data_IF_053251937325
#
_entry.id   IF_053251937325
#
_cell.length_a   1.000
_cell.length_b   1.000
_cell.length_c   1.000
_cell.angle_alpha   90.00
_cell.angle_beta   90.00
_cell.angle_gamma   90.00
#
_symmetry.space_group_name_H-M   'P 1'
#
loop_
_entity.id
_entity.type
_entity.pdbx_description
1 polymer ?
#
# COMPACT_ATOMS: atom_id res chain seq x y z
N UNK A 1 7.68 27.65 -25.15
CA UNK A 1 9.03 27.50 -23.78
C UNK A 1 7.74 27.76 -22.32
N UNK A 2 7.94 26.74 -21.81
CA UNK A 2 8.60 25.76 -21.46
C UNK A 2 8.80 25.40 -19.80
N UNK A 3 7.28 24.94 -18.90
CA UNK A 3 7.28 24.71 -17.27
C UNK A 3 8.35 24.30 -16.82
N UNK A 4 8.67 24.85 -16.05
CA UNK A 4 9.48 24.38 -15.10
C UNK A 4 9.33 25.12 -13.47
N UNK A 5 8.47 25.47 -13.42
CA UNK A 5 8.12 26.19 -11.72
C UNK A 5 6.80 25.47 -11.33
N UNK A 6 6.02 24.79 -11.94
CA UNK A 6 4.86 24.38 -11.50
C UNK A 6 4.91 23.31 -10.20
N UNK A 7 6.48 22.54 -10.38
CA UNK A 7 6.80 21.44 -9.04
C UNK A 7 7.08 21.80 -8.19
N UNK A 8 7.62 22.78 -7.93
CA UNK A 8 8.78 23.23 -6.41
C UNK A 8 7.41 24.27 -5.82
N UNK A 9 6.17 24.70 -6.23
CA UNK A 9 5.25 25.07 -5.53
C UNK A 9 4.44 24.70 -4.77
N UNK A 10 3.81 23.16 -5.48
CA UNK A 10 2.88 22.54 -4.75
C UNK A 10 3.59 21.84 -3.62
N UNK A 11 4.27 21.66 -3.54
CA UNK A 11 5.25 21.21 -2.01
C UNK A 11 5.41 22.23 -1.02
N UNK A 12 5.48 23.34 -1.23
CA UNK A 12 5.38 24.58 -0.50
C UNK A 12 4.28 25.20 0.60
N UNK A 13 2.81 24.70 0.19
CA UNK A 13 1.89 25.49 0.68
C UNK A 13 1.18 24.11 1.79
N UNK A 14 1.77 23.21 2.36
CA UNK A 14 1.69 22.46 3.28
C UNK A 14 1.56 22.26 4.95
N UNK A 15 2.52 23.75 4.99
CA UNK A 15 3.01 23.60 6.39
C UNK A 15 2.13 24.75 6.87
N UNK A 16 1.63 23.91 7.46
CA UNK A 16 0.96 24.72 8.93
C UNK A 16 0.54 23.20 9.99
N UNK A 17 0.61 23.01 11.41
CA UNK A 17 0.83 22.62 12.32
C UNK A 17 1.28 21.26 12.67
N UNK A 18 1.83 21.10 13.52
CA UNK A 18 2.66 19.88 13.82
C UNK A 18 1.71 18.52 13.93
N UNK A 19 2.07 17.43 13.49
CA UNK A 19 1.55 16.30 13.87
C UNK A 19 2.41 15.08 12.56
N UNK A 20 1.43 13.69 12.47
CA UNK A 20 1.89 12.46 11.70
C UNK A 20 1.81 12.83 10.18
N UNK A 21 1.70 14.55 10.02
CA UNK A 21 1.61 14.81 8.55
C UNK A 21 3.08 14.85 8.07
N UNK A 22 3.90 15.14 9.04
CA UNK A 22 5.90 15.31 8.79
C UNK A 22 6.67 13.93 8.89
N UNK A 23 5.35 12.80 9.14
CA UNK A 23 6.15 11.53 9.11
C UNK A 23 5.96 11.18 7.74
N UNK A 24 4.29 11.29 7.34
CA UNK A 24 3.78 10.76 5.62
C UNK A 24 4.88 11.00 4.75
N UNK A 25 4.69 12.71 4.88
CA UNK A 25 5.88 13.64 4.34
C UNK A 25 7.46 12.85 4.26
N UNK A 26 7.77 12.69 5.60
CA UNK A 26 9.17 11.93 5.49
C UNK A 26 9.05 10.82 4.93
N UNK A 27 8.25 9.66 4.55
CA UNK A 27 8.21 8.31 3.72
C UNK A 27 8.55 8.60 2.11
N UNK A 28 7.97 9.71 1.60
CA UNK A 28 7.86 10.08 0.51
C UNK A 28 9.01 10.91 0.22
N UNK A 29 9.72 11.87 0.85
CA UNK A 29 11.13 11.57 1.37
C UNK A 29 11.83 11.01 0.42
N UNK A 30 12.30 9.87 1.26
CA UNK A 30 13.10 8.61 0.30
C UNK A 30 12.85 8.22 -1.26
N UNK A 31 11.94 8.36 -1.28
CA UNK A 31 11.05 7.97 -2.88
C UNK A 31 11.66 8.99 -3.33
N UNK A 32 11.47 10.67 -3.57
CA UNK A 32 11.74 11.67 -3.31
C UNK A 32 13.40 11.99 -4.14
N UNK A 33 14.08 11.35 -2.71
CA UNK A 33 15.46 12.20 -2.69
C UNK A 33 15.95 10.79 -3.63
N UNK A 34 15.23 9.38 -3.52
CA UNK A 34 16.16 8.42 -4.54
C UNK A 34 16.12 8.50 -6.32
N UNK A 35 14.60 9.25 -6.51
CA UNK A 35 14.17 9.53 -7.65
C UNK A 35 14.75 10.64 -7.84
N UNK A 36 15.45 11.60 -6.92
CA UNK A 36 16.40 12.78 -7.17
C UNK A 36 17.70 12.18 -7.75
N UNK A 37 18.47 11.34 -6.76
CA UNK A 37 19.74 10.59 -6.40
C UNK A 37 19.76 10.22 -8.06
N UNK A 38 18.90 9.44 -8.72
CA UNK A 38 18.40 8.47 -10.11
C UNK A 38 18.77 9.98 -11.41
N UNK A 39 18.02 10.86 -11.13
CA UNK A 39 17.83 11.80 -12.12
C UNK A 39 19.07 12.74 -12.11
N UNK A 40 19.66 13.26 -10.57
CA UNK A 40 21.32 13.92 -11.26
C UNK A 40 22.18 13.12 -10.88
N UNK A 41 22.30 11.82 -10.82
CA UNK A 41 23.56 11.04 -10.77
C UNK A 41 24.41 11.09 -9.49
N UNK A 42 23.65 11.19 -8.42
CA UNK A 42 24.04 11.71 -6.87
C UNK A 42 24.08 9.50 -6.90
N UNK A 43 25.51 8.96 -6.91
CA UNK A 43 25.81 7.86 -6.02
C UNK A 43 26.11 8.34 -4.80
N UNK A 44 25.27 7.86 -3.93
CA UNK A 44 25.56 7.72 -2.18
C UNK A 44 26.19 6.62 -1.89
N UNK A 45 27.53 6.12 -1.75
CA UNK A 45 28.30 5.29 -0.90
C UNK A 45 27.47 5.33 0.77
N UNK A 46 28.09 4.14 0.92
CA UNK A 46 27.32 3.93 2.51
C UNK A 46 27.54 4.42 3.99
N UNK A 47 27.11 5.19 4.77
CA UNK A 47 26.57 6.53 5.88
C UNK A 47 27.94 6.73 6.61
N UNK A 48 29.45 6.24 5.65
CA UNK A 48 30.42 6.86 7.06
C UNK A 48 31.66 7.69 6.21
N UNK A 49 31.15 8.57 4.88
CA UNK A 49 32.29 9.43 4.32
C UNK A 49 31.31 10.74 3.97
N UNK A 50 32.15 11.77 4.67
CA UNK A 50 31.68 13.31 4.12
C UNK A 50 31.62 13.10 2.67
N UNK A 51 30.41 13.97 2.27
CA UNK A 51 30.00 13.95 1.17
C UNK A 51 30.96 14.95 0.10
N UNK A 52 31.60 14.88 -0.89
CA UNK A 52 32.30 15.76 -1.46
C UNK A 52 31.26 15.20 -3.17
N UNK A 53 30.41 16.21 -2.98
CA UNK A 53 29.08 16.40 -4.41
C UNK A 53 30.43 17.01 -5.40
N UNK A 54 30.75 16.90 -6.60
CA UNK A 54 31.04 17.74 -7.32
C UNK A 54 30.04 19.08 -7.24
N UNK A 55 30.40 19.70 -6.76
CA UNK A 55 29.60 21.29 -6.93
C UNK A 55 28.80 21.71 -8.38
N UNK A 56 29.41 21.56 -9.44
CA UNK A 56 28.93 22.54 -10.74
C UNK A 56 27.89 22.92 -11.29
N UNK A 57 27.03 21.87 -10.78
CA UNK A 57 25.86 21.55 -11.88
C UNK A 57 24.69 22.34 -10.97
N UNK A 58 24.34 22.41 -9.24
CA UNK A 58 23.13 21.78 -8.84
C UNK A 58 22.93 23.58 -8.44
N UNK A 59 21.91 23.92 -8.73
CA UNK A 59 21.29 25.23 -8.30
C UNK A 59 21.11 24.96 -6.30
N UNK A 60 21.49 26.49 -6.19
CA UNK A 60 21.80 26.60 -4.75
C UNK A 60 20.20 26.20 -3.92
N UNK A 61 19.01 26.87 -4.71
CA UNK A 61 18.18 26.46 -3.97
C UNK A 61 18.11 25.12 -3.75
N UNK A 62 18.21 24.26 -4.81
CA UNK A 62 17.71 22.60 -4.33
C UNK A 62 19.19 21.94 -3.49
N UNK A 63 19.99 22.56 -3.88
CA UNK A 63 21.27 22.40 -2.32
C UNK A 63 20.19 22.46 -1.05
N UNK A 64 19.83 23.52 -0.58
CA UNK A 64 18.84 24.07 0.56
C UNK A 64 17.92 23.07 0.60
N UNK A 65 17.20 22.78 -0.14
CA UNK A 65 16.53 21.56 -0.06
C UNK A 65 16.46 20.25 0.27
N UNK A 66 17.89 19.97 -0.63
CA UNK A 66 18.57 18.51 -0.11
C UNK A 66 18.76 18.84 1.01
N UNK A 67 19.52 19.61 1.56
CA UNK A 67 19.61 19.29 3.10
C UNK A 67 18.58 19.23 3.86
N UNK A 68 17.55 20.24 3.86
CA UNK A 68 16.25 19.93 4.88
C UNK A 68 15.52 19.08 4.70
N UNK A 69 15.36 18.24 3.76
CA UNK A 69 15.16 16.90 3.48
C UNK A 69 15.69 15.72 3.79
N UNK A 70 17.23 16.22 3.80
CA UNK A 70 18.13 15.25 4.87
C UNK A 70 18.41 15.43 6.31
N UNK A 71 18.40 16.33 6.56
CA UNK A 71 18.34 16.99 8.08
C UNK A 71 16.71 16.07 8.76
N UNK A 72 15.71 16.34 8.18
CA UNK A 72 14.11 15.58 8.18
C UNK A 72 14.25 14.01 8.52
N UNK A 73 14.77 13.76 7.44
CA UNK A 73 15.12 11.87 7.33
C UNK A 73 16.26 11.67 8.55
N UNK A 74 17.21 12.25 8.66
CA UNK A 74 17.86 12.24 10.24
C UNK A 74 17.19 12.06 11.17
N UNK A 75 16.01 13.33 11.63
CA UNK A 75 15.64 13.33 12.57
C UNK A 75 14.29 12.25 12.57
N UNK A 76 13.21 11.92 11.78
CA UNK A 76 13.06 10.86 11.51
C UNK A 76 13.36 9.77 12.28
N UNK A 77 14.68 9.67 11.40
CA UNK A 77 15.00 7.63 11.79
C UNK A 77 15.42 8.07 13.58
N UNK A 78 16.08 9.01 13.90
CA UNK A 78 16.02 8.97 15.38
C UNK A 78 15.26 9.16 16.10
N UNK A 79 14.26 9.91 16.11
CA UNK A 79 12.95 9.35 16.73
C UNK A 79 11.88 7.93 16.38
N UNK A 80 12.38 7.74 15.56
CA UNK A 80 12.02 6.11 15.51
C UNK A 80 13.27 4.94 15.96
N UNK A 81 14.51 5.12 15.96
CA UNK A 81 15.21 4.49 17.27
C UNK A 81 15.09 4.45 17.97
N UNK A 82 14.07 5.56 18.93
CA UNK A 82 13.78 5.80 20.22
C UNK A 82 12.75 5.00 20.66
N UNK A 83 11.81 4.36 19.38
CA UNK A 83 10.75 3.78 19.45
C UNK A 83 10.82 2.31 19.77
N UNK A 84 9.79 1.52 20.65
CA UNK A 84 9.83 -0.20 20.74
C UNK A 84 9.32 -0.08 19.10
N UNK A 85 10.25 -1.81 18.72
CA UNK A 85 9.99 -2.41 17.82
C UNK A 85 9.67 -3.56 17.96
N UNK A 86 8.38 -3.60 17.06
CA UNK A 86 7.93 -5.20 17.32
C UNK A 86 8.53 -6.09 15.35
N UNK A 87 8.62 -7.11 15.67
CA UNK A 87 8.34 -8.01 14.53
C UNK A 87 6.48 -8.23 14.27
N UNK A 88 6.41 -7.95 13.22
CA UNK A 88 5.29 -8.16 12.55
C UNK A 88 5.26 -9.87 12.25
N UNK A 89 4.14 -11.01 12.74
CA UNK A 89 4.03 -12.30 12.85
C UNK A 89 2.25 -12.39 12.36
N UNK A 90 2.23 -13.04 10.92
CA UNK A 90 1.31 -14.01 10.83
C UNK A 90 1.27 -15.31 11.48
N UNK A 91 -0.04 -15.31 12.03
CA UNK A 91 0.10 -16.91 12.73
C UNK A 91 -0.05 -18.25 11.67
N UNK A 92 0.45 -18.83 11.90
CA UNK A 92 1.01 -20.20 10.92
C UNK A 92 -0.99 -20.39 10.19
N UNK A 93 -1.79 -20.96 11.30
CA UNK A 93 -3.31 -20.80 10.85
C UNK A 93 -3.42 -20.60 9.81
N UNK A 94 -3.35 -18.77 10.38
CA UNK A 94 -4.13 -18.11 9.39
C UNK A 94 -3.32 -17.37 8.01
N UNK A 95 -1.91 -18.11 8.00
CA UNK A 95 -1.05 -18.29 6.53
C UNK A 95 -1.39 -19.42 5.99
N UNK A 96 -1.93 -20.41 6.20
CA UNK A 96 -2.21 -21.47 5.60
C UNK A 96 -3.79 -21.11 4.83
N UNK A 97 -4.69 -20.55 5.38
CA UNK A 97 -5.62 -20.10 5.30
C UNK A 97 -5.56 -18.97 4.13
N UNK A 98 -4.85 -17.95 4.10
CA UNK A 98 -4.29 -16.65 3.39
C UNK A 98 -3.74 -18.05 1.81
N UNK A 99 -3.04 -18.75 2.28
CA UNK A 99 -2.84 -19.93 0.52
C UNK A 99 -3.69 -20.48 0.35
N UNK A 100 -4.60 -21.03 1.15
CA UNK A 100 -5.69 -21.80 0.56
C UNK A 100 -6.98 -21.41 -0.13
N UNK A 101 -6.76 -19.86 0.38
CA UNK A 101 -8.07 -18.78 -0.61
C UNK A 101 -7.07 -18.29 -1.62
N UNK A 102 -5.48 -18.30 -1.91
CA UNK A 102 -4.75 -18.10 -2.75
C UNK A 102 -5.13 -19.01 -4.11
N UNK A 103 -5.80 -19.97 -3.44
CA UNK A 103 -5.48 -21.73 -4.36
C UNK A 103 -6.92 -21.83 -4.95
N UNK A 104 -7.72 -21.27 -3.69
CA UNK A 104 -9.22 -21.55 -4.11
C UNK A 104 -9.19 -20.18 -5.57
N UNK A 105 -9.00 -19.00 -5.27
CA UNK A 105 -9.22 -18.06 -6.39
C UNK A 105 -8.67 -18.68 -7.64
N UNK A 106 -7.13 -19.05 -7.68
CA UNK A 106 -6.26 -19.34 -8.94
C UNK A 106 -7.19 -20.36 -9.72
N UNK A 107 -7.40 -21.61 -8.93
CA UNK A 107 -8.81 -22.82 -9.75
C UNK A 107 -9.90 -22.09 -10.53
N UNK A 108 -10.43 -20.96 -9.20
CA UNK A 108 -11.79 -20.25 -10.13
C UNK A 108 -11.18 -19.09 -11.05
N UNK A 109 -10.42 -18.81 -11.13
CA UNK A 109 -9.87 -17.62 -12.31
C UNK A 109 -9.44 -18.79 -13.85
N UNK A 110 -8.90 -20.04 -13.14
CA UNK A 110 -8.84 -21.12 -14.43
C UNK A 110 -9.52 -21.04 -14.94
N UNK A 111 -10.75 -21.96 -14.20
CA UNK A 111 -12.23 -22.49 -14.74
C UNK A 111 -12.76 -21.27 -15.90
N UNK A 112 -12.66 -20.41 -15.16
CA UNK A 112 -13.34 -18.95 -15.59
C UNK A 112 -13.00 -18.52 -16.68
N UNK A 113 -11.75 -18.44 -17.02
CA UNK A 113 -10.89 -18.32 -18.00
C UNK A 113 -11.18 -19.70 -19.55
N UNK A 114 -11.03 -20.68 -19.47
CA UNK A 114 -11.05 -21.78 -20.44
C UNK A 114 -13.06 -21.56 -20.80
N UNK A 115 -13.91 -20.94 -19.52
CA UNK A 115 -15.32 -21.50 -20.03
C UNK A 115 -15.50 -19.87 -20.84
N UNK A 116 -14.51 -19.02 -20.53
CA UNK A 116 -14.88 -17.28 -21.04
C UNK A 116 -14.50 -16.88 -22.50
N UNK A 117 -13.30 -18.22 -22.86
CA UNK A 117 -12.80 -18.76 -24.32
C UNK A 117 -13.92 -18.47 -25.34
N UNK A 118 -15.24 -19.46 -24.94
CA UNK A 118 -16.30 -19.94 -25.70
C UNK A 118 -17.39 -19.11 -25.47
N UNK A 119 -17.08 -18.00 -24.99
CA UNK A 119 -18.01 -16.91 -24.66
C UNK A 119 -18.19 -15.73 -26.00
N UNK A 120 -18.79 -15.36 -26.66
CA UNK A 120 -19.48 -14.48 -27.95
C UNK A 120 -19.00 -13.33 -26.98
N UNK A 121 -18.57 -12.07 -27.84
CA UNK A 121 -17.92 -11.18 -27.41
C UNK A 121 -19.05 -10.43 -26.87
N UNK A 122 -20.09 -9.63 -27.04
CA UNK A 122 -21.40 -8.98 -26.61
C UNK A 122 -21.75 -9.43 -25.73
N UNK A 123 -21.36 -11.04 -25.27
CA UNK A 123 -22.31 -11.47 -23.99
C UNK A 123 -21.18 -11.39 -22.84
N UNK A 124 -19.69 -11.31 -23.20
CA UNK A 124 -18.67 -11.34 -22.13
C UNK A 124 -18.86 -10.76 -21.03
N UNK A 125 -19.34 -9.14 -21.04
CA UNK A 125 -19.86 -8.58 -19.59
C UNK A 125 -20.22 -9.14 -18.47
N UNK A 126 -21.51 -9.68 -18.72
CA UNK A 126 -22.69 -10.58 -18.69
C UNK A 126 -22.39 -11.20 -17.83
N UNK A 127 -21.09 -12.35 -18.80
CA UNK A 127 -20.55 -13.46 -17.82
C UNK A 127 -20.00 -13.44 -16.89
N UNK A 128 -18.68 -12.01 -16.78
CA UNK A 128 -18.11 -11.66 -16.44
C UNK A 128 -18.43 -10.88 -14.74
N UNK A 129 -19.53 -10.45 -14.82
CA UNK A 129 -20.35 -9.99 -13.87
C UNK A 129 -20.62 -10.91 -12.88
N UNK A 130 -21.53 -11.98 -14.14
CA UNK A 130 -22.12 -13.27 -12.79
C UNK A 130 -20.82 -14.01 -12.74
N UNK A 131 -19.86 -14.22 -12.83
CA UNK A 131 -18.82 -14.94 -12.03
C UNK A 131 -17.88 -14.13 -11.22
N UNK A 132 -18.08 -12.54 -11.07
CA UNK A 132 -17.60 -12.16 -10.11
C UNK A 132 -18.65 -12.00 -9.08
N UNK A 133 -19.78 -12.10 -8.88
CA UNK A 133 -20.66 -12.37 -7.94
C UNK A 133 -20.68 -13.77 -7.92
N UNK A 134 -19.87 -14.65 -8.19
CA UNK A 134 -20.16 -16.18 -7.55
C UNK A 134 -19.04 -16.03 -6.90
N UNK A 135 -17.24 -15.38 -7.58
CA UNK A 135 -16.56 -15.59 -6.41
C UNK A 135 -16.72 -14.59 -5.45
N UNK A 136 -17.24 -13.64 -5.28
CA UNK A 136 -17.76 -12.76 -4.29
C UNK A 136 -18.40 -13.45 -2.82
N UNK A 137 -19.66 -14.00 -3.78
CA UNK A 137 -20.38 -15.36 -3.09
C UNK A 137 -19.51 -16.12 -1.99
N UNK A 138 -18.63 -16.87 -2.83
CA UNK A 138 -17.45 -17.61 -2.36
C UNK A 138 -16.87 -16.82 -1.16
N UNK A 139 -16.31 -15.69 -1.43
CA UNK A 139 -15.13 -15.25 -0.12
C UNK A 139 -16.30 -15.23 1.07
N UNK A 140 -17.08 -14.44 0.87
CA UNK A 140 -18.43 -14.14 2.22
C UNK A 140 -18.88 -15.08 2.55
N UNK A 141 -18.09 -16.19 2.43
CA UNK A 141 -19.40 -17.42 3.03
C UNK A 141 -17.98 -18.11 3.97
N UNK A 142 -16.66 -17.49 3.72
CA UNK A 142 -15.09 -17.98 4.42
C UNK A 142 -15.38 -17.24 5.54
N UNK A 143 -15.01 -17.83 6.89
CA UNK A 143 -14.63 -17.24 8.36
C UNK A 143 -13.46 -16.34 8.59
N UNK A 144 -12.37 -16.73 7.92
CA UNK A 144 -11.26 -15.98 8.09
C UNK A 144 -11.09 -14.88 8.03
N UNK A 145 -12.28 -14.22 7.65
CA UNK A 145 -12.38 -12.54 7.58
C UNK A 145 -12.58 -11.67 8.79
N UNK A 146 -11.83 -10.94 9.28
CA UNK A 146 -11.79 -10.55 10.15
C UNK A 146 -12.90 -9.02 10.14
N UNK A 147 -12.06 -8.42 8.26
CA UNK A 147 -13.21 -7.51 8.10
C UNK A 147 -13.36 -7.14 6.52
N UNK A 148 -14.42 -6.56 6.06
CA UNK A 148 -14.84 -6.39 4.63
C UNK A 148 -15.34 -4.77 4.58
N UNK A 149 -14.80 -4.29 3.76
CA UNK A 149 -14.85 -2.91 3.58
C UNK A 149 -14.66 -2.08 1.83
N UNK A 150 -15.19 -1.17 1.36
CA UNK A 150 -14.76 -0.66 0.33
C UNK A 150 -13.95 0.58 0.08
N UNK A 151 -13.14 1.06 -1.03
CA UNK A 151 -12.51 2.21 -1.00
C UNK A 151 -13.19 2.64 -2.77
N UNK A 152 -13.28 3.93 -2.36
CA UNK A 152 -13.65 4.79 -3.63
C UNK A 152 -12.36 4.65 -4.93
N UNK A 153 -13.52 4.83 -6.35
CA UNK A 153 -12.63 4.54 -7.54
C UNK A 153 -11.74 5.78 -7.82
N UNK A 154 -12.24 7.20 -7.39
CA UNK A 154 -11.63 8.33 -7.83
C UNK A 154 -10.02 8.15 -7.59
N UNK A 155 -9.25 7.99 -7.95
CA UNK A 155 -7.60 8.56 -7.47
C UNK A 155 -7.62 9.26 -6.94
N UNK A 156 -7.86 9.89 -5.82
CA UNK A 156 -7.62 11.43 -5.03
C UNK A 156 -7.68 11.36 -3.86
N UNK A 157 -6.93 10.51 -3.01
CA UNK A 157 -7.06 10.84 -1.27
C UNK A 157 -7.11 12.88 -1.15
N UNK A 158 -7.76 13.58 -1.89
CA UNK A 158 -8.16 15.11 -1.15
C UNK A 158 -9.12 14.74 -0.15
N UNK A 159 -8.77 15.40 0.60
CA UNK A 159 -9.49 15.90 1.89
C UNK A 159 -10.40 17.04 1.58
N UNK A 160 -9.90 17.52 0.17
CA UNK A 160 -11.22 18.79 0.32
C UNK A 160 -12.20 18.25 -0.38
N UNK A 161 -12.30 17.49 -1.04
CA UNK A 161 -13.64 16.51 -1.76
C UNK A 161 -14.09 15.68 -1.02
N UNK A 162 -15.63 15.60 -0.56
CA UNK A 162 -16.66 14.85 -0.11
C UNK A 162 -16.37 13.68 -0.35
N UNK A 163 -16.11 12.20 0.60
CA UNK A 163 -16.41 11.14 0.22
C UNK A 163 -17.38 10.91 -0.63
N UNK A 164 -16.64 9.89 -1.44
CA UNK A 164 -17.73 9.28 -2.39
C UNK A 164 -18.72 8.35 -1.91
N UNK A 165 -20.02 8.32 -2.17
CA UNK A 165 -20.80 7.19 -1.65
C UNK A 165 -20.35 5.55 -2.75
N UNK A 166 -20.53 4.73 -1.79
CA UNK A 166 -20.26 3.23 -2.24
C UNK A 166 -21.18 2.93 -3.72
N UNK A 167 -19.67 3.08 -4.62
CA UNK A 167 -20.37 2.41 -6.07
C UNK A 167 -20.34 0.75 -6.50
N UNK A 168 -20.73 -0.20 -6.27
CA UNK A 168 -20.44 -1.00 -6.58
C UNK A 168 -19.77 -2.13 -7.87
N UNK A 169 -19.85 -0.89 -8.85
CA UNK A 169 -19.60 -1.52 -10.38
C UNK A 169 -17.96 -0.67 -10.52
N UNK A 170 -17.42 0.08 -9.58
CA UNK A 170 -16.31 0.97 -9.61
C UNK A 170 -15.17 0.72 -8.42
N UNK A 171 -16.17 1.00 -7.09
CA UNK A 171 -15.26 0.83 -5.95
C UNK A 171 -14.69 -1.16 -5.87
N UNK A 172 -13.13 -0.48 -5.20
CA UNK A 172 -12.24 -1.95 -4.82
C UNK A 172 -13.11 -2.03 -3.54
N UNK A 173 -13.37 -3.59 -3.49
CA UNK A 173 -13.95 -4.20 -2.33
C UNK A 173 -12.46 -5.18 -2.00
N UNK A 174 -12.32 -4.78 0.01
CA UNK A 174 -11.34 -5.38 0.24
C UNK A 174 -12.22 -6.64 1.33
N UNK A 175 -10.86 -7.99 1.67
CA UNK A 175 -11.21 -8.69 2.59
C UNK A 175 -9.80 -8.71 3.27
N UNK A 176 -9.91 -8.52 4.56
CA UNK A 176 -9.43 -8.19 5.59
C UNK A 176 -9.51 -9.09 6.36
N UNK A 177 -8.11 -10.31 6.96
CA UNK A 177 -7.98 -11.21 7.55
C UNK A 177 -7.24 -10.55 8.95
N UNK A 178 -7.43 -11.42 10.59
CA UNK A 178 -6.75 -10.59 11.67
C UNK A 178 -5.53 -9.34 11.90
N UNK A 179 -4.69 -10.42 11.29
CA UNK A 179 -3.26 -9.75 11.00
C UNK A 179 -3.50 -8.86 10.17
N UNK A 180 -4.16 -8.35 9.61
CA UNK A 180 -4.37 -6.90 8.37
C UNK A 180 -4.02 -7.62 7.04
N UNK A 181 -3.55 -8.96 6.69
CA UNK A 181 -3.34 -9.14 5.55
C UNK A 181 -4.76 -8.68 5.01
N UNK A 182 -4.72 -8.56 3.22
CA UNK A 182 -6.03 -8.26 2.91
C UNK A 182 -5.78 -8.67 1.46
N UNK A 183 -6.83 -9.24 0.67
CA UNK A 183 -6.83 -9.58 -0.90
C UNK A 183 -8.45 -8.69 -0.95
N UNK A 184 -7.46 -7.63 -2.93
CA UNK A 184 -8.62 -6.72 -3.03
C UNK A 184 -8.67 -7.41 -4.53
N UNK A 185 -10.21 -6.64 -4.82
CA UNK A 185 -11.20 -6.78 -5.96
C UNK A 185 -11.54 -5.80 -6.68
N UNK A 186 -10.20 -4.78 -7.38
CA UNK A 186 -10.70 -4.34 -8.31
C UNK A 186 -11.51 -3.62 -9.63
N UNK A 187 -12.93 -3.82 -8.86
CA UNK A 187 -14.29 -3.91 -9.94
C UNK A 187 -14.70 -2.96 -11.10
N UNK A 188 -13.64 -2.12 -11.23
CA UNK A 188 -13.55 -1.05 -12.27
C UNK A 188 -13.13 -1.71 -13.58
N UNK A 189 -12.21 -2.66 -13.50
CA UNK A 189 -11.06 -3.25 -13.99
C UNK A 189 -12.03 -5.12 -14.74
N UNK A 190 -13.42 -4.69 -14.46
CA UNK A 190 -14.24 -6.08 -14.81
C UNK A 190 -14.24 -6.22 -16.49
N UNK A 191 -14.55 -4.78 -16.60
CA UNK A 191 -14.26 -5.02 -18.68
C UNK A 191 -12.98 -5.68 -19.33
N UNK A 192 -12.22 -5.60 -18.54
CA UNK A 192 -10.98 -6.22 -18.67
C UNK A 192 -10.82 -7.99 -18.77
N UNK A 193 -11.53 -8.69 -17.76
CA UNK A 193 -12.01 -9.83 -17.33
C UNK A 193 -11.67 -9.60 -15.93
N UNK A 194 -11.88 -10.80 -15.14
CA UNK A 194 -12.05 -11.42 -14.08
C UNK A 194 -10.64 -11.32 -13.11
N UNK A 195 -9.50 -12.11 -14.19
CA UNK A 195 -8.33 -12.12 -13.69
C UNK A 195 -7.52 -10.60 -13.41
N UNK A 196 -8.10 -9.21 -14.22
CA UNK A 196 -7.34 -8.26 -14.03
C UNK A 196 -8.06 -7.75 -12.62
N UNK A 197 -9.27 -8.36 -11.90
CA UNK A 197 -10.19 -7.50 -11.11
C UNK A 197 -9.20 -7.98 -9.81
N UNK A 198 -8.70 -9.25 -9.48
CA UNK A 198 -8.77 -9.69 -8.46
C UNK A 198 -7.03 -9.93 -8.57
N UNK A 199 -6.99 -9.11 -7.50
CA UNK A 199 -5.05 -8.83 -6.83
C UNK A 199 -4.92 -9.45 -5.86
N UNK A 200 -3.30 -9.79 -6.15
CA UNK A 200 -2.87 -11.03 -5.23
C UNK A 200 -2.75 -10.50 -3.81
N UNK A 201 -2.97 -11.27 -2.83
CA UNK A 201 -2.75 -10.58 -1.13
C UNK A 201 -0.88 -10.32 -0.94
N UNK A 202 -2.36 -8.48 -0.11
CA UNK A 202 -1.02 -7.78 0.55
C UNK A 202 -0.93 -8.30 1.75
N UNK A 203 0.66 -8.35 2.64
CA UNK A 203 0.83 -8.52 3.83
C UNK A 203 0.14 -7.84 4.89
N UNK A 204 -0.22 -6.69 4.91
CA UNK A 204 -0.46 -6.07 6.05
C UNK A 204 -1.04 -4.47 5.38
N UNK A 205 -2.50 -3.91 6.27
CA UNK A 205 -2.66 -3.13 5.43
C UNK A 205 -2.73 -1.91 6.54
N UNK A 206 -2.48 -0.58 6.65
CA UNK A 206 -2.91 0.67 7.63
C UNK A 206 -4.19 1.12 6.94
N UNK A 207 -4.83 2.25 7.91
CA UNK A 207 -5.34 3.06 7.58
C UNK A 207 -4.92 4.33 7.99
N UNK A 208 -4.83 5.28 6.65
CA UNK A 208 -4.56 6.42 7.14
C UNK A 208 -5.67 8.07 7.48
N UNK A 209 -6.18 8.55 8.33
CA UNK A 209 -6.58 9.51 8.19
C UNK A 209 -5.97 10.85 7.83
N UNK A 210 -7.43 11.93 7.32
CA UNK A 210 -6.85 13.13 7.00
C UNK A 210 -5.64 13.74 8.00
N UNK A 211 -5.61 13.59 9.38
CA UNK A 211 -4.85 14.10 10.23
C UNK A 211 -3.45 13.32 9.95
N UNK A 212 -3.15 12.15 9.31
CA UNK A 212 -2.25 11.38 9.88
C UNK A 212 -2.09 10.25 10.82
N UNK A 213 -3.86 10.23 12.00
CA UNK A 213 -3.64 9.12 12.67
C UNK A 213 -3.77 7.70 11.89
N UNK A 214 -2.92 6.61 12.17
CA UNK A 214 -3.03 5.20 11.92
C UNK A 214 -4.49 4.72 12.49
N UNK A 215 -4.89 3.91 11.90
CA UNK A 215 -5.36 2.35 12.69
C UNK A 215 -5.05 1.38 11.61
N UNK A 216 -5.17 0.27 12.43
CA UNK A 216 -4.90 -0.98 12.52
C UNK A 216 -6.41 -1.46 11.73
N UNK A 217 -7.57 -0.78 12.17
CA UNK A 217 -8.82 -1.36 12.01
C UNK A 217 -9.54 -0.44 10.19
N UNK A 218 -10.02 -0.89 9.74
CA UNK A 218 -11.07 -0.01 8.65
C UNK A 218 -11.69 1.52 9.30
N UNK A 219 -11.39 2.31 8.89
CA UNK A 219 -12.42 3.38 9.15
C UNK A 219 -13.08 4.41 8.44
N UNK A 220 -14.13 4.66 7.86
CA UNK A 220 -14.51 5.84 6.38
C UNK A 220 -13.57 6.65 6.51
N UNK A 221 -13.64 7.47 5.35
CA UNK A 221 -12.88 8.71 5.03
C UNK A 221 -11.27 8.11 5.19
N UNK A 222 -10.90 7.09 5.37
CA UNK A 222 -9.39 6.70 6.22
C UNK A 222 -8.92 6.16 4.43
N UNK A 223 -7.58 6.50 4.05
CA UNK A 223 -6.75 6.22 2.71
C UNK A 223 -5.93 4.96 3.42
N UNK A 224 -6.12 3.79 2.52
CA UNK A 224 -5.31 2.53 2.61
C UNK A 224 -4.37 2.66 2.20
N UNK A 225 -3.18 2.42 3.43
CA UNK A 225 -2.02 1.91 2.68
C UNK A 225 -1.64 0.37 2.75
N UNK A 226 -1.19 -0.41 1.73
CA UNK A 226 -0.99 -1.58 1.51
C UNK A 226 0.93 -2.10 2.04
N UNK A 227 1.34 -3.00 2.37
CA UNK A 227 2.35 -3.50 2.50
C UNK A 227 2.80 -4.67 2.52
N UNK A 228 3.88 -5.48 1.30
CA UNK A 228 4.32 -6.32 0.70
C UNK A 228 5.77 -6.50 0.72
N UNK A 229 5.92 -7.69 1.65
CA UNK A 229 7.51 -8.42 1.40
C UNK A 229 7.49 -9.53 0.56
N UNK A 230 8.32 -9.95 -0.15
CA UNK A 230 9.11 -10.93 -0.61
C UNK A 230 8.88 -11.98 0.10
N UNK A 231 8.49 -12.22 1.41
CA UNK A 231 8.75 -13.08 1.89
C UNK A 231 7.75 -14.14 2.17
N UNK A 232 6.68 -12.71 2.26
CA UNK A 232 5.48 -13.25 2.09
C UNK A 232 4.70 -14.20 0.68
N UNK A 233 5.02 -12.87 -0.39
CA UNK A 233 4.96 -13.23 -1.44
C UNK A 233 5.15 -14.91 -1.60
N UNK A 234 6.47 -15.04 -1.09
CA UNK A 234 7.21 -16.27 -1.59
C UNK A 234 6.38 -17.16 -0.30
N UNK A 235 5.98 -17.11 0.66
CA UNK A 235 4.93 -17.83 1.44
C UNK A 235 3.44 -18.40 0.81
N UNK A 236 2.97 -16.97 -0.03
CA UNK A 236 1.81 -17.22 -0.01
C UNK A 236 1.71 -18.25 -1.54
N UNK A 237 2.69 -18.28 -2.23
CA UNK A 237 2.96 -19.13 -3.46
C UNK A 237 3.66 -20.31 -3.40
N UNK A 238 4.06 -21.07 -2.55
CA UNK A 238 4.99 -22.05 -2.14
C UNK A 238 4.43 -22.81 -1.05
N UNK A 239 5.66 -23.72 -0.68
CA UNK A 239 5.57 -25.15 0.55
C UNK A 239 5.94 -24.28 1.65
N UNK A 240 6.32 -22.75 2.10
CA UNK A 240 7.05 -22.37 2.77
C UNK A 240 6.51 -21.81 3.88
N UNK A 241 5.22 -22.50 4.35
CA UNK A 241 4.40 -21.47 5.41
C UNK A 241 5.15 -22.22 6.42
N UNK A 242 5.49 -22.63 7.34
CA UNK A 242 6.27 -23.44 8.52
C UNK A 242 7.59 -22.35 8.54
N UNK A 243 7.78 -22.27 7.71
CA UNK A 243 9.34 -21.29 7.94
C UNK A 243 9.03 -19.67 7.47
N UNK A 244 7.71 -19.30 7.10
CA UNK A 244 7.17 -17.97 6.98
C UNK A 244 8.31 -17.10 8.08
N UNK A 245 8.78 -16.19 7.59
CA UNK A 245 8.90 -14.49 8.76
C UNK A 245 9.19 -13.09 7.71
N UNK A 246 7.62 -12.74 8.69
CA UNK A 246 8.11 -11.35 7.98
C UNK A 246 9.20 -10.67 7.80
N UNK A 247 8.82 -10.15 7.00
CA UNK A 247 9.97 -8.47 6.96
C UNK A 247 9.95 -7.25 7.06
N UNK A 248 8.32 -7.73 8.07
CA UNK A 248 8.06 -6.01 8.05
C UNK A 248 8.23 -5.75 9.57
N UNK A 249 8.74 -4.86 10.05
CA UNK A 249 9.22 -4.22 11.77
C UNK A 249 7.97 -3.01 11.92
N UNK A 250 7.44 -3.52 13.07
CA UNK A 250 6.51 -2.07 13.38
C UNK A 250 7.00 -1.46 14.95
N UNK A 251 7.15 0.17 14.26
CA UNK A 251 7.35 0.88 15.48
C UNK A 251 6.01 1.58 16.10
N UNK A 252 6.08 1.34 17.40
CA UNK A 252 5.10 1.45 18.34
C UNK A 252 5.00 2.98 19.12
N UNK A 253 4.28 4.12 19.03
CA UNK A 253 4.16 4.68 19.92
C UNK A 253 2.81 5.14 20.73
N UNK A 254 2.91 4.90 22.04
CA UNK A 254 1.69 5.23 23.08
C UNK A 254 0.69 3.69 22.70
N UNK A 255 1.65 2.47 21.97
CA UNK A 255 0.37 1.40 21.80
C UNK A 255 0.06 1.86 20.61
N UNK A 256 0.32 2.62 19.63
CA UNK A 256 0.02 2.80 18.27
C UNK A 256 1.01 2.74 17.43
N UNK A 257 0.41 2.30 16.08
CA UNK A 257 1.64 2.49 14.84
C UNK A 257 2.05 3.41 14.37
N UNK A 258 3.15 3.96 14.70
CA UNK A 258 3.90 5.17 14.21
C UNK A 258 4.98 4.91 12.88
N UNK A 259 5.23 3.66 12.68
CA UNK A 259 5.49 3.30 11.42
C UNK A 259 6.06 1.84 10.88
N UNK A 260 5.45 1.57 9.85
CA UNK A 260 6.14 0.23 9.09
C UNK A 260 7.54 0.06 8.29
N UNK A 261 8.32 -0.36 8.58
CA UNK A 261 9.92 -0.32 7.58
C UNK A 261 9.36 -2.00 6.98
N UNK A 262 10.56 -1.98 5.83
CA UNK A 262 10.91 -3.37 5.37
C UNK A 262 11.93 -3.36 5.27
N UNK A 263 12.59 -4.31 3.94
CA UNK A 263 13.96 -4.23 3.15
C UNK A 263 12.96 -4.00 1.51
N UNK A 264 14.04 -3.68 0.86
CA UNK A 264 13.14 -2.78 -0.25
C UNK A 264 14.21 -4.10 -1.33
N UNK A 265 14.22 -4.45 -2.58
CA UNK A 265 14.62 -4.51 -3.11
C UNK A 265 16.29 -5.08 -3.32
N UNK A 266 16.56 -3.59 -2.91
CA UNK A 266 18.00 -3.20 -2.98
C UNK A 266 18.68 -3.46 -1.35
N UNK A 267 17.88 -4.33 -0.55
CA UNK A 267 18.20 -4.52 0.77
C UNK A 267 18.50 -3.37 1.71
N UNK A 268 17.75 -2.07 1.42
CA UNK A 268 18.02 -1.25 2.20
C UNK A 268 16.69 -0.87 2.65
N UNK A 269 16.54 -0.51 3.97
CA UNK A 269 15.39 -0.13 4.97
C UNK A 269 14.34 0.92 4.39
N UNK A 270 13.50 0.76 4.16
CA UNK A 270 12.22 1.07 3.10
C UNK A 270 11.13 1.27 4.49
N UNK A 271 10.30 2.41 4.27
CA UNK A 271 9.34 2.94 5.35
C UNK A 271 7.97 3.16 4.63
N UNK A 272 8.08 3.26 3.01
CA UNK A 272 6.75 3.10 1.88
C UNK A 272 5.66 2.27 2.44
N UNK A 273 4.81 2.55 1.53
CA UNK A 273 3.87 1.45 1.43
C UNK A 273 4.60 0.40 0.19
N UNK A 274 3.85 -0.47 -0.45
CA UNK A 274 3.92 -1.14 -1.71
C UNK A 274 2.59 -0.49 -2.20
N UNK A 275 1.67 0.14 -1.90
CA UNK A 275 0.72 0.77 -2.86
C UNK A 275 -0.16 1.60 -1.34
N UNK A 276 -0.65 3.06 -1.90
CA UNK A 276 -1.43 3.63 -1.22
C UNK A 276 -2.82 3.38 -2.20
N UNK A 277 -3.84 3.34 -1.32
CA UNK A 277 -5.64 3.26 -2.23
C UNK A 277 -5.86 4.54 -1.81
N UNK A 278 -7.21 4.65 -2.15
CA UNK A 278 -8.07 5.73 -1.89
C UNK A 278 -8.66 5.09 -0.98
N UNK A 279 -10.08 6.11 -0.52
CA UNK A 279 -10.55 6.51 0.72
C UNK A 279 -11.57 5.52 0.97
N UNK A 280 -11.59 4.63 1.64
CA UNK A 280 -12.91 4.06 2.56
C UNK A 280 -13.86 4.56 2.54
N UNK A 281 -14.98 3.76 2.21
CA UNK A 281 -15.86 5.02 1.73
C UNK A 281 -17.33 3.58 2.02
N UNK A 282 -16.99 2.73 2.32
CA UNK A 282 -18.04 1.91 3.16
C UNK A 282 -17.41 0.66 3.63
N UNK A 283 -17.78 0.23 5.11
CA UNK A 283 -17.63 -0.81 5.84
C UNK A 283 -19.05 -1.82 5.93
N UNK A 284 -18.70 -3.07 5.35
CA UNK A 284 -19.85 -4.04 5.08
C UNK A 284 -19.94 -4.77 6.96
N UNK A 285 -18.67 -5.03 7.41
CA UNK A 285 -18.48 -5.56 8.77
C UNK A 285 -17.12 -5.50 9.07
N UNK A 286 -17.09 -5.72 10.61
CA UNK A 286 -15.76 -5.71 11.20
C UNK A 286 -16.34 -6.77 12.42
N UNK A 287 -15.18 -8.12 12.48
CA UNK A 287 -15.64 -9.28 13.51
C UNK A 287 -15.49 -8.77 14.79
#
# INVERSE_FOLDING_TARGET
>A
MGNRCGLIYGIFLSMNEGGQEDVLKALRVNETLADMDKKYGVTRKSPRSSFATNESNVPAGFQDALRELTERNNAFRAYLDALPREKFVIGPEELRQIRDITSLVSHFLKKYEDARRQIREGDRLSYDKKKMKELIAQLDSLSVWQAKFATECSGGASSDVPLQKYNKDEDSLYYMTLSGATMRIKTVGLANGLQRVVQPFTEKILFIGPNGEISESPREGYVVEEYLTDSFSSAVAGKDVETYQSGLEIYRREGEVAAISHKNEQGLTSFSPAHTGDRVNKIFFVR
#
